data_IF_900366865821
#
_entry.id   IF_900366865821
#
_cell.length_a   1.000
_cell.length_b   1.000
_cell.length_c   1.000
_cell.angle_alpha   90.00
_cell.angle_beta   90.00
_cell.angle_gamma   90.00
#
_symmetry.space_group_name_H-M   'P 1'
#
loop_
_entity.id
_entity.type
_entity.pdbx_description
1 polymer ?
#
# COMPACT_ATOMS: atom_id res chain seq x y z
N UNK A 1 11.26 -6.13 5.33
CA UNK A 1 10.46 -6.87 6.44
C UNK A 1 11.24 -8.01 6.73
N UNK A 2 11.57 -7.74 8.15
CA UNK A 2 12.25 -8.74 8.58
C UNK A 2 11.97 -10.09 8.51
N UNK A 3 12.63 -10.89 7.64
CA UNK A 3 11.73 -12.52 7.57
C UNK A 3 12.76 -13.24 8.39
N UNK A 4 13.72 -13.02 8.26
CA UNK A 4 14.18 -13.66 9.91
C UNK A 4 13.40 -13.87 10.95
N UNK A 5 13.11 -13.23 11.42
CA UNK A 5 12.57 -12.98 12.68
C UNK A 5 11.28 -13.73 12.51
N UNK A 6 10.56 -13.33 11.60
CA UNK A 6 9.28 -13.92 11.16
C UNK A 6 9.18 -15.43 11.20
N UNK A 7 10.00 -16.06 10.13
CA UNK A 7 10.58 -17.30 10.28
C UNK A 7 10.88 -18.04 11.63
N UNK A 8 11.54 -17.20 12.16
CA UNK A 8 11.60 -17.97 13.55
C UNK A 8 10.72 -18.04 14.28
N UNK A 9 9.73 -17.16 14.19
CA UNK A 9 8.08 -17.10 15.02
C UNK A 9 7.55 -17.83 14.41
N UNK A 10 7.36 -18.96 13.22
CA UNK A 10 6.68 -19.22 12.91
C UNK A 10 7.02 -20.57 13.58
N UNK A 11 8.23 -21.10 13.43
CA UNK A 11 8.59 -22.30 13.58
C UNK A 11 7.93 -22.40 15.38
N UNK A 12 7.71 -21.21 16.29
CA UNK A 12 7.91 -21.12 17.82
C UNK A 12 6.26 -21.17 18.17
N UNK A 13 5.81 -21.05 16.81
CA UNK A 13 4.00 -20.77 16.50
C UNK A 13 3.23 -21.68 17.64
N UNK A 14 3.56 -22.77 17.64
CA UNK A 14 3.18 -23.93 18.28
C UNK A 14 2.67 -23.35 19.72
N UNK A 15 3.61 -22.82 20.62
CA UNK A 15 3.94 -22.39 22.21
C UNK A 15 3.40 -21.27 22.26
N UNK A 16 3.34 -20.57 21.62
CA UNK A 16 3.25 -18.74 21.72
C UNK A 16 2.47 -18.39 23.03
N UNK A 17 1.46 -18.69 23.29
CA UNK A 17 0.53 -18.91 24.31
C UNK A 17 1.16 -18.69 26.02
N UNK A 18 2.74 -18.96 25.92
CA UNK A 18 3.23 -18.86 26.99
C UNK A 18 4.26 -17.86 26.91
N UNK A 19 4.92 -17.61 25.79
CA UNK A 19 6.24 -16.50 25.51
C UNK A 19 5.99 -14.67 25.84
N UNK A 20 6.58 -14.41 26.19
CA UNK A 20 6.54 -13.45 26.51
C UNK A 20 7.66 -12.33 25.40
N UNK A 21 6.12 -11.71 24.62
CA UNK A 21 6.54 -10.47 23.78
C UNK A 21 7.75 -9.88 23.79
N UNK A 22 8.55 -9.45 25.39
CA UNK A 22 9.46 -7.94 24.85
C UNK A 22 10.42 -9.24 25.49
N UNK A 23 10.69 -10.46 25.81
CA UNK A 23 11.64 -11.24 25.65
C UNK A 23 11.99 -12.18 24.38
N UNK A 24 11.42 -11.87 23.58
CA UNK A 24 11.54 -12.66 22.25
C UNK A 24 11.93 -11.46 21.35
N UNK A 25 11.47 -10.33 22.32
CA UNK A 25 12.23 -8.98 21.18
C UNK A 25 13.81 -8.44 21.25
N UNK A 26 14.03 -9.26 22.74
CA UNK A 26 15.58 -9.03 23.16
C UNK A 26 16.62 -9.96 22.50
N UNK A 27 15.45 -11.72 22.40
CA UNK A 27 15.95 -12.23 22.01
C UNK A 27 16.90 -12.44 20.28
N UNK A 28 15.91 -11.86 19.74
CA UNK A 28 15.98 -11.76 18.70
C UNK A 28 16.97 -9.99 17.71
N UNK A 29 17.20 -9.24 18.97
CA UNK A 29 17.26 -8.24 18.38
C UNK A 29 16.54 -6.90 17.94
N UNK A 30 14.99 -7.29 18.32
CA UNK A 30 13.96 -6.19 17.54
C UNK A 30 13.21 -5.70 18.43
N UNK A 31 12.50 -4.70 17.71
CA UNK A 31 11.35 -4.17 18.87
C UNK A 31 9.86 -4.83 18.99
N UNK A 32 9.52 -4.61 19.94
CA UNK A 32 8.32 -5.63 20.54
C UNK A 32 7.28 -5.35 19.45
N UNK A 33 7.11 -4.55 18.62
CA UNK A 33 5.92 -4.07 18.04
C UNK A 33 6.19 -5.14 16.84
N UNK A 34 7.76 -5.20 16.35
CA UNK A 34 8.00 -6.33 15.40
C UNK A 34 7.45 -7.37 15.57
N UNK A 35 7.18 -8.24 17.12
CA UNK A 35 7.05 -9.29 17.31
C UNK A 35 5.69 -9.53 17.34
N UNK A 36 5.22 -8.27 17.71
CA UNK A 36 3.93 -8.37 18.16
C UNK A 36 2.68 -8.53 16.68
N UNK A 37 4.01 -7.45 15.60
CA UNK A 37 2.99 -7.49 14.69
C UNK A 37 2.75 -9.15 13.65
N UNK A 38 4.24 -9.67 14.06
CA UNK A 38 3.90 -11.42 13.12
C UNK A 38 3.34 -12.02 14.25
N UNK A 39 3.15 -12.03 15.59
CA UNK A 39 2.41 -12.81 16.10
C UNK A 39 0.65 -12.50 15.94
N UNK A 40 0.18 -11.73 16.18
CA UNK A 40 -1.20 -11.05 15.71
C UNK A 40 -1.30 -11.34 13.89
N UNK A 41 -0.47 -11.58 13.60
CA UNK A 41 -1.13 -11.93 11.68
C UNK A 41 -0.15 -10.77 11.00
N UNK A 42 0.48 -11.00 10.87
CA UNK A 42 0.61 -9.76 9.71
C UNK A 42 -0.75 -9.09 8.80
N UNK A 43 -1.93 -8.46 8.63
CA UNK A 43 -1.91 -7.82 8.45
C UNK A 43 -1.89 -7.01 6.98
N UNK A 44 -0.76 -7.95 6.67
CA UNK A 44 0.22 -7.38 5.07
C UNK A 44 -0.59 -8.54 4.06
N UNK A 45 -2.22 -8.77 4.13
CA UNK A 45 -2.95 -8.62 3.34
C UNK A 45 -2.55 -7.28 2.72
N UNK A 46 -2.01 -7.32 1.50
CA UNK A 46 -1.20 -6.16 0.88
C UNK A 46 -2.45 -4.69 0.86
N UNK A 47 -1.52 -3.84 1.66
CA UNK A 47 -2.09 -3.13 2.04
C UNK A 47 -2.57 -2.42 0.04
N UNK A 48 -4.28 -2.38 0.34
CA UNK A 48 -5.00 -2.63 -1.30
C UNK A 48 -4.56 -1.38 -2.18
N UNK A 49 -3.93 -1.29 -3.09
CA UNK A 49 -2.77 -0.56 -4.16
C UNK A 49 -4.24 0.25 -3.47
N UNK A 50 -3.84 1.92 -3.55
CA UNK A 50 -4.98 2.72 -3.24
C UNK A 50 -4.90 3.60 -4.85
N UNK A 51 -6.16 3.25 -6.13
CA UNK A 51 -6.31 3.65 -7.29
C UNK A 51 -6.51 4.97 -6.65
N UNK A 52 -5.93 5.35 -7.26
CA UNK A 52 -5.67 7.36 -7.07
C UNK A 52 -6.09 7.55 -8.43
N UNK A 53 -7.22 7.62 -8.97
CA UNK A 53 -7.69 8.20 -9.90
C UNK A 53 -7.79 10.33 -9.73
N UNK A 54 -7.00 10.33 -11.15
CA UNK A 54 -6.79 11.50 -11.16
C UNK A 54 -8.01 12.65 -11.60
N UNK A 55 -8.69 13.21 -11.45
CA UNK A 55 -10.07 14.31 -12.34
C UNK A 55 -10.13 14.24 -13.43
N UNK A 56 -8.97 14.56 -14.26
CA UNK A 56 -8.55 14.55 -15.29
C UNK A 56 -8.53 13.13 -16.51
N UNK A 57 -8.23 12.19 -15.36
CA UNK A 57 -8.39 10.80 -16.08
C UNK A 57 -9.09 10.10 -17.27
N UNK A 58 -10.69 10.99 -16.15
CA UNK A 58 -12.23 10.75 -17.00
C UNK A 58 -11.78 11.69 -18.27
N UNK A 59 -11.10 12.71 -19.09
CA UNK A 59 -10.87 13.87 -19.75
C UNK A 59 -9.71 13.44 -20.83
N UNK A 60 -8.85 12.34 -20.70
CA UNK A 60 -8.06 12.30 -20.90
C UNK A 60 -7.99 11.96 -23.06
N UNK A 61 -9.17 11.07 -22.77
CA UNK A 61 -8.98 11.22 -24.06
C UNK A 61 -9.58 12.25 -25.13
N UNK A 62 -10.79 13.11 -24.49
CA UNK A 62 -11.07 14.09 -25.33
C UNK A 62 -10.29 15.58 -25.37
N UNK A 63 -9.24 15.39 -24.31
CA UNK A 63 -8.28 16.41 -24.30
C UNK A 63 -7.47 15.53 -25.30
N UNK A 64 -6.62 14.88 -25.90
CA UNK A 64 -5.99 13.91 -26.65
C UNK A 64 -6.31 14.47 -27.71
N UNK A 65 -7.57 13.88 -28.21
CA UNK A 65 -8.57 14.46 -29.48
C UNK A 65 -8.05 15.59 -30.07
N UNK A 66 -8.89 16.28 -28.65
CA UNK A 66 -9.07 17.90 -29.73
C UNK A 66 -7.68 18.75 -29.63
N UNK A 67 -6.87 18.44 -28.58
CA UNK A 67 -5.73 19.24 -28.50
C UNK A 67 -4.47 18.95 -29.62
N UNK A 68 -4.62 17.60 -29.27
CA UNK A 68 -3.11 16.37 -30.22
C UNK A 68 -3.40 16.40 -31.82
N UNK A 69 -4.84 15.94 -32.05
CA UNK A 69 -5.37 15.67 -33.26
C UNK A 69 -5.77 17.10 -34.22
N UNK A 70 -6.93 17.44 -33.25
CA UNK A 70 -7.43 18.92 -33.88
C UNK A 70 -6.58 20.34 -33.95
N UNK A 71 -5.59 20.36 -32.71
CA UNK A 71 -4.96 21.09 -32.59
C UNK A 71 -5.83 22.52 -31.77
N UNK A 72 -7.24 22.04 -31.17
CA UNK A 72 -7.75 23.03 -30.56
C UNK A 72 -6.97 24.03 -29.37
N UNK A 73 -7.53 25.34 -28.85
CA UNK A 73 -7.12 25.74 -27.96
C UNK A 73 -7.24 25.24 -26.62
N UNK A 74 -6.84 25.18 -25.40
CA UNK A 74 -6.92 24.12 -24.20
C UNK A 74 -8.75 25.10 -23.70
N UNK A 75 -8.63 26.25 -23.37
CA UNK A 75 -9.66 27.07 -23.24
C UNK A 75 -10.90 26.93 -23.53
N UNK A 76 -10.59 26.33 -25.31
CA UNK A 76 -12.37 25.70 -25.67
C UNK A 76 -12.51 24.56 -25.42
N UNK A 77 -11.69 23.27 -25.41
CA UNK A 77 -11.79 21.79 -24.49
C UNK A 77 -12.35 21.77 -23.07
N UNK A 78 -11.53 23.12 -22.42
CA UNK A 78 -12.18 23.40 -20.76
C UNK A 78 -13.79 23.83 -20.92
N UNK A 79 -14.42 24.55 -22.22
CA UNK A 79 -15.64 25.03 -22.00
C UNK A 79 -16.41 23.75 -22.39
N UNK A 80 -15.54 22.76 -23.34
CA UNK A 80 -16.73 22.14 -24.27
C UNK A 80 -16.76 20.86 -22.90
N UNK A 81 -15.85 20.79 -22.12
CA UNK A 81 -15.88 19.82 -21.15
C UNK A 81 -16.74 20.07 -19.77
N UNK A 82 -16.74 21.82 -19.62
CA UNK A 82 -17.88 21.91 -18.64
C UNK A 82 -19.30 22.18 -19.16
N UNK A 83 -19.21 21.91 -20.31
CA UNK A 83 -21.19 22.21 -20.97
C UNK A 83 -21.71 20.77 -20.45
#
# INVERSE_FOLDING_TARGET
MRKDVFNQLKLIKEDISVLNKSELARRFNCDRRTVDKYLNGTNAESRKPRDIKSKIDDFKEIIIDKVDNWGSNSMAVFKFIQK
#
